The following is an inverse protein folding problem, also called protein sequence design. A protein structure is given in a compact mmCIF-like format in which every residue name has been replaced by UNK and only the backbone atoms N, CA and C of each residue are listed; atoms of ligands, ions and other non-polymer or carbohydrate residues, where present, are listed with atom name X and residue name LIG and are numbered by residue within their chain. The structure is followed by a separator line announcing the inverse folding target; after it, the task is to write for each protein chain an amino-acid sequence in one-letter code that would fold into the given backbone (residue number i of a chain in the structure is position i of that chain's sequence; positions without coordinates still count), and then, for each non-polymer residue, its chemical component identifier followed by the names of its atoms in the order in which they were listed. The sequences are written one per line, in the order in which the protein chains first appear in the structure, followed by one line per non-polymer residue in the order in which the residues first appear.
data_IF_009621931219
#
_entry.id   IF_009621931219
#
_cell.length_a   1.000
_cell.length_b   1.000
_cell.length_c   1.000
_cell.angle_alpha   90.00
_cell.angle_beta   90.00
_cell.angle_gamma   90.00
#
_symmetry.space_group_name_H-M   'P 1'
#
loop_
_entity.id
_entity.type
_entity.pdbx_description
1 polymer ?
#
# COMPACT_ATOMS: atom_id res chain seq x y z
N UNK A 1 51.39 29.00 41.98
CA UNK A 1 49.98 28.91 41.47
C UNK A 1 50.17 28.25 40.37
N UNK A 2 49.79 26.75 40.33
CA UNK A 2 49.67 25.96 39.51
C UNK A 2 48.90 24.39 40.09
N UNK A 3 47.98 24.50 41.22
CA UNK A 3 47.00 23.49 41.45
C UNK A 3 45.84 23.41 41.48
N UNK A 4 45.07 24.93 40.86
CA UNK A 4 43.29 25.01 40.72
C UNK A 4 43.12 25.25 39.07
N UNK A 5 44.16 24.54 38.54
CA UNK A 5 44.26 24.45 36.79
C UNK A 5 43.50 22.91 36.27
N UNK A 6 44.06 21.94 37.10
CA UNK A 6 43.33 20.39 36.69
C UNK A 6 41.87 20.16 37.59
N UNK A 7 41.88 21.09 38.57
CA UNK A 7 40.64 20.89 39.64
C UNK A 7 39.39 21.94 38.30
N UNK A 8 39.78 22.59 37.83
CA UNK A 8 38.65 23.61 37.06
C UNK A 8 38.36 22.93 35.94
N UNK A 9 39.43 22.02 35.40
CA UNK A 9 39.54 21.04 33.56
C UNK A 9 38.30 19.95 34.38
N UNK A 10 38.33 18.93 35.49
CA UNK A 10 37.50 18.16 35.85
C UNK A 10 35.98 18.15 36.06
N UNK A 11 35.91 19.65 36.77
CA UNK A 11 34.97 20.22 36.81
C UNK A 11 34.03 20.55 35.45
N UNK A 12 34.52 21.04 34.43
CA UNK A 12 34.51 21.27 33.24
C UNK A 12 33.68 20.22 32.70
N UNK A 13 34.69 19.17 32.77
CA UNK A 13 34.10 17.80 32.01
C UNK A 13 33.19 17.25 32.28
N UNK A 14 33.11 17.32 33.96
CA UNK A 14 31.70 16.76 34.50
C UNK A 14 30.49 17.66 34.27
N UNK A 15 30.33 18.80 34.05
CA UNK A 15 29.73 19.71 33.76
C UNK A 15 28.89 19.26 31.82
N UNK A 16 29.64 19.50 31.03
CA UNK A 16 29.26 18.70 29.67
C UNK A 16 28.59 17.68 29.62
N UNK A 17 29.01 16.62 30.41
CA UNK A 17 28.46 15.27 30.59
C UNK A 17 27.13 15.24 30.94
N UNK A 18 26.19 16.34 31.44
CA UNK A 18 25.05 16.41 32.20
C UNK A 18 23.74 16.51 31.19
N UNK A 19 24.53 16.98 30.15
CA UNK A 19 23.42 17.43 28.90
C UNK A 19 23.04 16.88 27.50
N UNK A 20 23.12 15.02 28.04
CA UNK A 20 22.59 14.11 27.26
C UNK A 20 21.60 13.56 27.28
N UNK A 21 20.56 14.01 28.59
CA UNK A 21 19.64 12.97 28.36
C UNK A 21 18.36 13.10 27.17
N UNK A 22 18.68 12.10 26.44
CA UNK A 22 18.11 11.59 24.77
C UNK A 22 16.73 11.22 25.27
N UNK A 23 15.72 12.36 24.88
CA UNK A 23 14.77 11.82 25.14
C UNK A 23 14.83 10.81 23.84
N UNK A 24 14.27 9.60 24.10
CA UNK A 24 13.72 8.75 23.23
C UNK A 24 12.01 8.79 23.41
N UNK A 25 11.82 10.28 22.93
CA UNK A 25 9.96 9.76 22.28
C UNK A 25 10.58 8.50 21.19
N UNK A 26 9.09 8.00 21.51
CA UNK A 26 9.06 7.11 20.08
C UNK A 26 8.92 7.95 19.04
N UNK A 27 9.29 7.73 18.18
CA UNK A 27 8.63 8.81 16.61
C UNK A 27 7.32 8.53 16.36
N UNK A 28 6.31 9.42 16.49
CA UNK A 28 4.88 9.00 16.10
C UNK A 28 5.48 8.82 14.29
N UNK A 29 4.66 7.47 13.65
CA UNK A 29 4.79 7.63 12.41
C UNK A 29 4.18 8.75 11.41
N UNK A 30 5.15 8.94 10.71
CA UNK A 30 5.27 10.01 9.57
C UNK A 30 4.51 9.54 8.92
N UNK A 31 2.98 9.36 8.75
CA UNK A 31 2.44 8.92 7.85
C UNK A 31 2.54 8.91 6.31
N UNK A 32 3.46 10.06 5.88
CA UNK A 32 3.40 10.32 4.48
C UNK A 32 4.86 9.52 4.32
N UNK A 33 5.74 9.18 4.97
CA UNK A 33 6.93 8.51 4.78
C UNK A 33 6.68 6.52 4.48
N UNK A 34 5.91 6.26 5.31
CA UNK A 34 4.95 5.02 5.51
C UNK A 34 3.74 4.52 5.01
N UNK A 35 3.35 6.00 4.00
CA UNK A 35 2.23 5.61 2.53
C UNK A 35 2.60 5.58 1.82
N UNK A 36 2.12 4.55 1.00
CA UNK A 36 2.10 4.34 -0.74
C UNK A 36 0.64 5.02 -1.33
N UNK A 37 0.72 5.18 -2.48
CA UNK A 37 -0.83 5.03 -3.24
C UNK A 37 -0.76 4.55 -4.69
N UNK A 38 -1.67 4.51 -5.64
CA UNK A 38 -1.93 3.63 -6.89
C UNK A 38 -1.66 4.93 -7.76
N UNK A 39 -0.65 4.96 -8.43
CA UNK A 39 -0.31 6.08 -9.87
C UNK A 39 -0.72 5.64 -10.53
N UNK A 40 -1.00 4.27 -11.38
CA UNK A 40 -1.41 3.76 -12.64
C UNK A 40 -1.71 2.49 -12.23
N UNK A 41 -2.71 2.01 -12.65
CA UNK A 41 -3.63 0.59 -12.58
C UNK A 41 -4.55 0.55 -14.01
N UNK A 42 -3.82 -0.65 -14.56
CA UNK A 42 -4.60 -1.40 -16.54
C UNK A 42 -5.21 -2.21 -16.06
N UNK A 43 -6.07 -2.70 -16.57
CA UNK A 43 -6.36 -4.59 -16.68
C UNK A 43 -6.20 -4.90 -18.05
N UNK A 44 -6.83 -5.99 -18.56
CA UNK A 44 -6.49 -7.04 -19.68
C UNK A 44 -7.75 -7.83 -19.27
N UNK A 45 -8.79 -8.23 -20.08
CA UNK A 45 -9.46 -9.79 -20.36
C UNK A 45 -8.88 -10.49 -20.86
N UNK A 46 -8.80 -12.20 -20.48
CA UNK A 46 -8.06 -13.26 -21.40
C UNK A 46 -8.71 -14.65 -20.81
N UNK A 47 -9.48 -14.86 -21.95
CA UNK A 47 -9.61 -16.22 -21.48
C UNK A 47 -10.79 -16.24 -20.54
N UNK A 48 -11.28 -15.80 -19.79
CA UNK A 48 -11.85 -15.83 -18.36
C UNK A 48 -11.07 -14.93 -17.38
N UNK A 49 -10.31 -14.52 -17.88
CA UNK A 49 -9.09 -14.49 -16.67
C UNK A 49 -9.30 -12.47 -16.40
N UNK A 50 -9.20 -12.15 -15.42
CA UNK A 50 -8.88 -10.40 -15.47
C UNK A 50 -7.74 -10.43 -14.78
N UNK A 51 -6.63 -9.74 -16.06
CA UNK A 51 -4.95 -9.62 -15.51
C UNK A 51 -5.38 -8.24 -15.37
N UNK A 52 -4.88 -7.74 -14.10
CA UNK A 52 -4.94 -6.71 -13.21
C UNK A 52 -2.79 -6.15 -13.12
N UNK A 53 -2.30 -4.98 -13.59
CA UNK A 53 -1.44 -4.10 -13.36
C UNK A 53 -1.35 -3.02 -12.34
N UNK A 54 -1.09 -2.79 -11.54
CA UNK A 54 -1.11 -2.01 -10.46
C UNK A 54 0.82 -1.30 -10.31
N UNK A 55 0.71 -0.16 -10.77
CA UNK A 55 1.90 0.92 -10.25
C UNK A 55 1.56 1.61 -9.12
N UNK A 56 2.94 1.21 -8.10
CA UNK A 56 2.78 2.23 -6.56
C UNK A 56 3.99 2.95 -6.62
N UNK A 57 3.56 4.05 -5.96
CA UNK A 57 4.30 5.03 -5.50
C UNK A 57 4.49 5.22 -4.08
N UNK A 58 5.51 5.89 -3.60
CA UNK A 58 5.89 5.94 -2.34
C UNK A 58 6.17 4.89 -1.92
N UNK A 59 6.04 4.57 -0.44
CA UNK A 59 6.31 3.55 0.67
C UNK A 59 5.74 2.17 -0.32
N UNK A 60 6.27 1.48 -1.42
CA UNK A 60 5.64 0.22 -2.08
C UNK A 60 5.82 -0.71 -1.17
N UNK A 61 7.31 -0.78 -0.47
CA UNK A 61 7.06 -1.73 0.15
C UNK A 61 6.40 -2.28 1.12
N UNK A 62 6.02 -1.38 1.72
CA UNK A 62 4.56 -1.61 2.43
C UNK A 62 3.40 -2.26 2.86
N UNK A 63 3.78 -2.96 1.55
CA UNK A 63 2.32 -3.48 0.55
C UNK A 63 2.24 -4.74 1.37
N UNK A 64 1.49 -5.28 2.21
CA UNK A 64 1.30 -6.48 2.84
C UNK A 64 0.62 -7.33 1.90
N UNK A 65 -1.07 -6.88 1.43
CA UNK A 65 -1.33 -7.85 0.27
C UNK A 65 -2.65 -6.43 -0.03
N UNK A 66 -2.95 -7.67 -1.58
CA UNK A 66 -4.37 -6.29 -2.52
C UNK A 66 -5.74 -7.06 -2.65
N UNK A 67 -6.24 -6.24 -2.02
CA UNK A 67 -7.85 -6.82 -2.51
C UNK A 67 -8.21 -6.43 -3.62
N UNK A 68 -9.18 -7.45 -4.01
CA UNK A 68 -9.61 -7.12 -5.84
C UNK A 68 -10.67 -7.51 -5.63
N UNK A 69 -11.23 -6.04 -6.22
CA UNK A 69 -12.76 -5.74 -5.81
C UNK A 69 -13.59 -5.63 -7.13
N UNK A 70 -15.11 -6.79 -7.53
CA UNK A 70 -15.36 -7.23 -8.50
C UNK A 70 -16.93 -6.84 -8.35
N UNK A 71 -17.48 -5.77 -9.70
CA UNK A 71 -18.72 -6.02 -10.15
C UNK A 71 -19.14 -6.43 -11.33
N UNK A 72 -19.69 -7.61 -11.51
CA UNK A 72 -20.39 -7.62 -13.12
C UNK A 72 -21.21 -7.35 -13.36
N UNK A 73 -20.99 -6.12 -14.54
CA UNK A 73 -22.28 -5.41 -15.33
C UNK A 73 -22.96 -6.52 -16.49
N UNK A 74 -23.53 -7.17 -15.75
CA UNK A 74 -24.90 -8.11 -16.70
C UNK A 74 -25.89 -7.23 -17.33
N UNK A 75 -26.03 -7.37 -18.38
CA UNK A 75 -26.96 -6.69 -19.60
C UNK A 75 -28.11 -6.55 -18.95
N UNK A 76 -28.88 -5.40 -19.18
CA UNK A 76 -30.56 -5.35 -18.81
C UNK A 76 -30.96 -4.73 -17.11
N UNK A 77 -29.08 -4.98 -16.19
CA UNK A 77 -29.20 -5.06 -14.73
C UNK A 77 -28.03 -3.94 -14.56
N UNK A 78 -27.02 -3.76 -14.96
CA UNK A 78 -25.90 -3.16 -14.58
C UNK A 78 -26.14 -1.78 -15.72
N UNK A 79 -26.32 -1.27 -14.67
CA UNK A 79 -25.88 0.51 -14.84
C UNK A 79 -24.30 1.07 -14.89
N UNK A 80 -23.99 1.19 -15.90
CA UNK A 80 -22.43 1.72 -16.09
C UNK A 80 -22.42 3.11 -14.80
N UNK A 81 -22.84 4.09 -14.89
CA UNK A 81 -23.50 5.11 -13.79
C UNK A 81 -23.37 5.26 -12.48
N UNK A 82 -24.03 3.65 -12.18
CA UNK A 82 -24.39 3.76 -11.20
C UNK A 82 -23.44 3.60 -10.06
N UNK A 83 -23.17 3.89 -8.50
CA UNK A 83 -22.02 3.81 -7.46
C UNK A 83 -21.57 2.21 -7.30
N UNK A 84 -20.02 1.98 -7.13
CA UNK A 84 -19.45 0.70 -7.78
C UNK A 84 -19.95 0.16 -6.56
N UNK A 85 -20.01 -0.84 -6.55
CA UNK A 85 -20.71 -1.97 -5.63
C UNK A 85 -20.75 -3.08 -5.17
N UNK A 86 -19.41 -3.54 -4.96
CA UNK A 86 -18.23 -5.02 -5.53
C UNK A 86 -19.32 -6.30 -5.05
N UNK A 87 -19.71 -7.02 -5.39
CA UNK A 87 -20.31 -8.32 -5.69
C UNK A 87 -19.17 -9.68 -5.20
N UNK A 88 -17.80 -9.56 -5.66
CA UNK A 88 -16.81 -10.27 -5.42
C UNK A 88 -15.69 -9.43 -5.09
N UNK A 89 -15.02 -10.27 -3.85
CA UNK A 89 -14.10 -9.45 -2.81
C UNK A 89 -12.70 -10.68 -2.69
N UNK A 90 -11.75 -10.17 -3.25
CA UNK A 90 -10.57 -11.49 -3.35
C UNK A 90 -9.00 -10.93 -2.97
N UNK A 91 -8.61 -11.41 -1.83
CA UNK A 91 -7.47 -10.89 -1.06
C UNK A 91 -6.31 -11.64 -1.71
N UNK A 92 -5.53 -11.18 -2.10
CA UNK A 92 -4.27 -11.43 -2.58
C UNK A 92 -2.89 -10.97 -2.27
N UNK A 93 -2.41 -12.41 -1.87
CA UNK A 93 -1.15 -12.02 -1.21
C UNK A 93 -0.11 -12.78 -1.92
N UNK A 94 1.61 -11.97 -1.56
CA UNK A 94 2.64 -12.91 -2.27
C UNK A 94 2.80 -14.07 -2.15
N UNK A 95 2.58 -15.10 -2.82
CA UNK A 95 2.73 -16.28 -2.94
C UNK A 95 1.62 -17.43 -3.52
N UNK A 96 0.59 -16.45 -3.76
CA UNK A 96 -0.75 -16.54 -4.65
C UNK A 96 -0.45 -16.89 -5.74
N UNK A 97 -0.90 -17.87 -6.59
CA UNK A 97 -1.02 -18.13 -7.93
C UNK A 97 -1.14 -16.89 -9.24
N UNK A 98 -2.23 -16.34 -8.28
CA UNK A 98 -2.48 -15.75 -9.50
C UNK A 98 -1.83 -14.16 -8.86
N UNK A 99 -0.42 -13.39 -7.97
CA UNK A 99 0.04 -12.70 -7.55
C UNK A 99 1.73 -12.20 -8.30
N UNK A 100 2.10 -11.28 -8.60
CA UNK A 100 3.71 -11.06 -8.90
C UNK A 100 3.86 -9.49 -8.35
N UNK A 101 5.14 -9.68 -7.79
CA UNK A 101 5.66 -8.38 -7.51
C UNK A 101 6.91 -8.04 -8.53
N UNK A 102 7.65 -6.68 -8.64
CA UNK A 102 8.97 -6.81 -9.48
C UNK A 102 8.83 -5.29 -8.66
N UNK A 103 9.63 -4.45 -7.94
CA UNK A 103 9.62 -3.71 -7.29
C UNK A 103 8.17 -2.75 -7.00
N UNK A 104 7.88 -1.54 -7.53
CA UNK A 104 6.78 -1.09 -7.42
C UNK A 104 5.85 -1.32 -8.22
N UNK A 105 6.10 -2.26 -9.02
CA UNK A 105 4.75 -2.96 -10.30
C UNK A 105 4.30 -4.22 -9.25
N UNK A 106 3.10 -4.30 -9.20
CA UNK A 106 2.26 -5.46 -8.82
C UNK A 106 1.32 -5.95 -9.27
N UNK A 107 1.43 -6.98 -10.29
CA UNK A 107 0.27 -8.30 -11.08
C UNK A 107 -0.54 -8.88 -10.62
N UNK A 108 -1.75 -8.87 -10.69
CA UNK A 108 -2.49 -9.81 -10.26
C UNK A 108 -3.26 -10.60 -11.25
N UNK A 109 -3.78 -11.86 -11.20
CA UNK A 109 -4.63 -12.22 -12.09
C UNK A 109 -5.91 -13.15 -11.80
N UNK A 110 -6.73 -13.14 -11.70
CA UNK A 110 -7.73 -13.34 -11.13
C UNK A 110 -8.86 -14.02 -11.99
N UNK A 111 -9.21 -15.56 -12.25
CA UNK A 111 -9.37 -16.41 -12.71
C UNK A 111 -10.67 -16.85 -12.59
N UNK A 112 -11.50 -17.00 -13.03
CA UNK A 112 -13.33 -18.09 -13.36
C UNK A 112 -13.76 -16.65 -13.13
N UNK A 113 -14.02 -16.12 -14.50
CA UNK A 113 -15.18 -14.84 -14.29
C UNK A 113 -15.57 -14.89 -16.22
N UNK A 114 -16.91 -14.92 -15.75
CA UNK A 114 -17.63 -15.13 -17.47
C UNK A 114 -17.06 -14.45 -18.38
N UNK A 115 -17.05 -15.07 -19.49
CA UNK A 115 -15.90 -14.58 -20.58
C UNK A 115 -16.50 -13.33 -21.07
N UNK A 116 -18.15 -13.12 -21.56
CA UNK A 116 -18.76 -12.32 -21.96
C UNK A 116 -19.74 -11.08 -21.39
N UNK A 117 -18.69 -10.88 -20.15
CA UNK A 117 -19.41 -10.13 -19.02
C UNK A 117 -18.09 -8.79 -18.65
N UNK A 118 -18.25 -7.95 -19.08
CA UNK A 118 -17.72 -7.00 -18.53
C UNK A 118 -17.67 -6.78 -16.94
N UNK A 119 -16.67 -5.96 -16.37
CA UNK A 119 -16.70 -6.21 -15.29
C UNK A 119 -16.26 -4.68 -14.88
N UNK A 120 -17.19 -3.75 -13.16
CA UNK A 120 -16.41 -3.05 -12.82
C UNK A 120 -15.50 -3.29 -11.62
N UNK A 121 -14.13 -2.59 -11.51
CA UNK A 121 -13.61 -2.82 -10.62
C UNK A 121 -12.53 -2.11 -10.08
N UNK A 122 -11.97 -2.35 -8.81
CA UNK A 122 -11.10 -1.61 -8.04
C UNK A 122 -10.07 -2.28 -7.29
N UNK A 123 -9.00 -2.16 -7.04
CA UNK A 123 -7.67 -2.85 -6.00
C UNK A 123 -7.86 -1.64 -5.21
N UNK A 124 -7.64 -2.83 -3.64
CA UNK A 124 -7.13 -1.94 -2.66
C UNK A 124 -6.04 -2.30 -1.53
N UNK A 125 -5.20 -1.87 -1.72
CA UNK A 125 -3.50 -1.89 -1.35
C UNK A 125 -3.43 -1.57 0.43
N UNK A 126 -3.09 -3.17 1.06
CA UNK A 126 -3.24 -3.02 2.27
C UNK A 126 -1.69 -2.43 3.00
N UNK A 127 -1.48 -1.88 4.10
CA UNK A 127 -0.33 -1.80 4.24
C UNK A 127 -0.03 -2.89 5.72
N UNK A 128 1.46 -3.20 5.52
CA UNK A 128 1.60 -4.01 6.86
C UNK A 128 1.51 -3.45 8.26
N UNK A 129 1.78 -2.00 8.09
CA UNK A 129 1.00 -1.12 9.55
C UNK A 129 -0.24 -0.83 9.39
N UNK A 130 -0.64 -1.94 10.51
CA UNK A 130 -2.43 -1.62 10.81
C UNK A 130 -2.74 -0.13 11.08
N UNK A 131 -1.79 0.95 11.65
CA UNK A 131 -2.56 2.24 11.75
C UNK A 131 -2.85 2.91 10.23
N UNK A 132 -2.16 2.54 9.57
CA UNK A 132 -2.20 3.16 8.26
C UNK A 132 -3.58 2.95 7.34
N UNK A 133 -3.95 3.88 6.82
CA UNK A 133 -5.40 3.31 5.96
C UNK A 133 -5.08 2.26 4.79
N UNK A 134 -6.00 1.75 4.23
CA UNK A 134 -5.89 0.92 3.07
C UNK A 134 -6.16 2.19 1.43
N UNK A 135 -5.15 2.09 0.43
CA UNK A 135 -5.17 2.79 -0.57
C UNK A 135 -6.17 2.02 -1.49
N UNK A 136 -7.24 3.20 -2.22
CA UNK A 136 -7.74 2.57 -3.18
C UNK A 136 -7.37 3.06 -4.24
N UNK A 137 -7.52 1.99 -5.66
CA UNK A 137 -7.38 3.08 -7.20
C UNK A 137 -8.99 3.54 -7.23
N UNK A 138 -8.83 4.55 -8.45
CA UNK A 138 -10.22 4.20 -9.17
C UNK A 138 -10.81 3.18 -9.61
N UNK A 139 -12.08 3.60 -9.95
CA UNK A 139 -12.85 2.27 -10.32
C UNK A 139 -12.50 2.46 -12.01
N UNK A 140 -12.35 1.53 -12.39
CA UNK A 140 -11.95 0.78 -13.86
C UNK A 140 -13.25 -0.17 -14.38
N UNK A 141 -13.01 -0.22 -15.66
CA UNK A 141 -13.89 -1.42 -16.27
C UNK A 141 -13.19 -1.73 -16.90
N UNK A 142 -13.48 -3.10 -16.81
CA UNK A 142 -12.78 -4.57 -17.44
C UNK A 142 -13.82 -5.32 -19.20
N UNK A 143 -13.32 -4.91 -20.15
CA UNK A 143 -14.31 -5.51 -21.24
C UNK A 143 -13.78 -6.44 -21.68
N UNK A 144 -14.44 -7.90 -21.92
CA UNK A 144 -13.98 -9.01 -22.26
C UNK A 144 -13.37 -9.03 -22.93
#
# INVERSE_FOLDING_TARGET
MSRFLPLLLAVFCLVCSACTLGYKAWPEPVEKEDTFSWRLVTAERKDGCLVIEGRLQGAYQRLDFVTVQLEPLVPGAGCVECPFTPRKILDMRRGDQGYSEIGPYVRLTVCGLERDLTYKFRIVGHNSLRSIPERKSGVLIAEP
#
